data_IF_714364492791
#
_entry.id   IF_714364492791
#
_cell.length_a   1.000
_cell.length_b   1.000
_cell.length_c   1.000
_cell.angle_alpha   90.00
_cell.angle_beta   90.00
_cell.angle_gamma   90.00
#
_symmetry.space_group_name_H-M   'P 1'
#
loop_
_entity.id
_entity.type
_entity.pdbx_description
1 polymer ?
#
# COMPACT_ATOMS: atom_id res chain seq x y z
N UNK A 1 19.21 10.01 -15.64
CA UNK A 1 19.34 11.67 -16.47
C UNK A 1 19.56 12.27 -15.24
N UNK A 2 20.89 13.31 -15.01
CA UNK A 2 21.17 13.74 -13.77
C UNK A 2 20.73 14.70 -14.09
N UNK A 3 19.64 15.67 -13.24
CA UNK A 3 19.10 16.93 -13.60
C UNK A 3 19.89 18.01 -13.50
N UNK A 4 20.87 18.03 -13.10
CA UNK A 4 21.77 18.99 -12.83
C UNK A 4 22.80 19.39 -14.28
N UNK A 5 22.91 18.36 -15.19
CA UNK A 5 23.49 19.11 -16.05
C UNK A 5 22.25 19.26 -17.66
N UNK A 6 20.61 19.08 -16.98
CA UNK A 6 19.94 19.62 -18.23
C UNK A 6 19.37 21.07 -18.31
N UNK A 7 19.49 21.49 -17.30
CA UNK A 7 18.94 22.99 -16.92
C UNK A 7 20.06 23.89 -16.65
N UNK A 8 21.38 23.68 -16.08
CA UNK A 8 22.73 24.48 -16.35
C UNK A 8 22.43 25.34 -17.24
N UNK A 9 22.52 26.79 -17.15
CA UNK A 9 22.65 28.10 -17.23
C UNK A 9 20.97 28.98 -17.23
N UNK A 10 20.19 28.06 -17.07
CA UNK A 10 18.59 28.41 -17.49
C UNK A 10 18.52 29.62 -15.85
N UNK A 11 17.28 30.64 -16.36
CA UNK A 11 17.20 31.61 -15.21
C UNK A 11 16.43 30.74 -14.03
N UNK A 12 16.40 30.56 -12.26
CA UNK A 12 15.90 29.91 -11.41
C UNK A 12 16.24 28.25 -11.57
N UNK A 13 18.34 27.91 -12.21
CA UNK A 13 18.49 27.02 -11.92
C UNK A 13 19.13 26.24 -10.80
N UNK A 14 19.33 27.69 -10.08
CA UNK A 14 20.18 27.75 -8.78
C UNK A 14 19.30 26.95 -7.57
N UNK A 15 17.66 27.76 -8.00
CA UNK A 15 16.40 27.97 -6.64
C UNK A 15 16.25 26.62 -7.21
N UNK A 16 16.00 25.46 -8.29
CA UNK A 16 15.46 24.59 -7.99
C UNK A 16 16.31 23.41 -7.93
N UNK A 17 17.55 23.95 -7.76
CA UNK A 17 18.86 22.39 -7.33
C UNK A 17 18.44 22.59 -5.61
N UNK A 18 18.83 23.99 -5.41
CA UNK A 18 18.68 24.03 -3.83
C UNK A 18 17.35 23.73 -3.48
N UNK A 19 15.82 23.74 -3.87
CA UNK A 19 14.50 22.94 -3.57
C UNK A 19 14.75 21.45 -3.89
N UNK A 20 15.85 20.73 -4.92
CA UNK A 20 15.45 19.42 -5.01
C UNK A 20 16.56 19.13 -3.91
N UNK A 21 17.67 19.69 -3.21
CA UNK A 21 18.22 19.19 -2.20
C UNK A 21 17.63 19.38 -1.20
N UNK A 22 16.58 20.08 -0.53
CA UNK A 22 15.99 19.90 0.24
C UNK A 22 15.08 19.23 0.14
N UNK A 23 13.98 19.23 -0.43
CA UNK A 23 13.43 17.89 -0.95
C UNK A 23 14.29 16.93 -0.16
N UNK A 24 14.93 16.30 -1.15
CA UNK A 24 15.52 15.46 -0.70
C UNK A 24 16.27 14.80 0.94
N UNK A 25 16.74 15.59 1.36
CA UNK A 25 16.87 16.01 2.89
C UNK A 25 16.46 16.21 3.62
N UNK A 26 14.44 16.28 3.52
CA UNK A 26 13.28 16.16 3.58
C UNK A 26 13.40 14.19 4.08
N UNK A 27 13.66 13.81 2.63
CA UNK A 27 12.81 12.51 2.52
C UNK A 27 13.79 11.60 3.22
N UNK A 28 14.86 11.50 3.42
CA UNK A 28 16.22 11.13 4.29
C UNK A 28 15.34 10.71 5.42
N UNK A 29 14.56 11.78 6.20
CA UNK A 29 13.70 11.94 7.46
C UNK A 29 12.97 11.02 7.28
N UNK A 30 11.55 10.98 6.26
CA UNK A 30 10.75 10.54 6.21
C UNK A 30 11.50 8.99 5.92
N UNK A 31 12.34 8.07 5.14
CA UNK A 31 12.74 7.02 5.58
C UNK A 31 13.12 6.47 6.31
N UNK A 32 13.80 7.29 7.47
CA UNK A 32 13.83 6.58 8.63
C UNK A 32 12.43 6.50 9.08
N UNK A 33 11.40 7.34 9.15
CA UNK A 33 10.20 6.96 10.05
C UNK A 33 9.93 5.72 8.91
N UNK A 34 9.78 5.42 7.57
CA UNK A 34 9.28 3.92 7.17
C UNK A 34 10.52 3.28 7.71
N UNK A 35 11.47 3.15 8.16
CA UNK A 35 12.25 1.63 8.98
C UNK A 35 11.76 1.61 10.13
N UNK A 36 11.58 2.50 10.83
CA UNK A 36 10.62 2.72 12.75
C UNK A 36 9.40 1.68 12.26
N UNK A 37 8.55 2.45 11.45
CA UNK A 37 7.24 1.17 10.49
C UNK A 37 7.72 0.28 10.08
N UNK A 38 8.17 -0.02 9.32
CA UNK A 38 8.62 -1.35 9.28
C UNK A 38 8.91 -2.23 10.38
N UNK A 39 10.05 -1.81 10.87
CA UNK A 39 10.76 -2.62 12.20
C UNK A 39 9.31 -2.94 13.39
N UNK A 40 8.51 -1.79 13.44
CA UNK A 40 6.77 -1.71 14.07
C UNK A 40 6.47 -3.05 13.92
N UNK A 41 6.36 -3.31 12.73
CA UNK A 41 5.46 -4.38 12.11
C UNK A 41 5.93 -5.81 11.80
N UNK A 42 7.14 -6.19 12.36
CA UNK A 42 8.25 -7.24 11.72
C UNK A 42 9.37 -7.52 13.11
N UNK A 43 9.71 -6.80 13.79
CA UNK A 43 11.05 -7.26 14.72
C UNK A 43 10.66 -6.68 16.26
N UNK A 44 9.62 -5.32 16.65
CA UNK A 44 9.51 -4.82 17.69
C UNK A 44 9.23 -5.70 18.75
N UNK A 45 9.59 -5.51 20.00
CA UNK A 45 9.12 -6.55 20.86
C UNK A 45 7.59 -6.17 21.41
N UNK A 46 6.88 -6.78 21.81
CA UNK A 46 5.16 -6.34 22.34
C UNK A 46 5.45 -5.25 23.39
N UNK A 47 6.24 -5.16 23.88
CA UNK A 47 6.29 -4.35 25.13
C UNK A 47 6.62 -3.16 24.79
N UNK A 48 7.50 -2.79 23.79
CA UNK A 48 8.56 -1.88 23.61
C UNK A 48 7.17 -0.23 22.29
N UNK A 49 6.14 -0.97 21.80
CA UNK A 49 5.27 -0.30 21.44
C UNK A 49 5.30 1.54 21.79
N UNK A 50 4.64 1.89 23.85
CA UNK A 50 4.74 3.42 23.57
C UNK A 50 6.01 3.94 23.46
N UNK A 51 7.51 3.39 23.42
CA UNK A 51 8.70 4.08 23.43
C UNK A 51 8.39 4.53 21.74
N UNK A 52 8.33 3.30 20.89
CA UNK A 52 7.99 3.86 19.38
C UNK A 52 6.99 4.65 18.97
N UNK A 53 5.73 5.06 20.08
CA UNK A 53 4.86 5.83 19.65
C UNK A 53 5.54 7.00 19.73
N UNK A 54 6.39 7.26 20.72
CA UNK A 54 7.51 8.70 20.47
C UNK A 54 8.87 8.93 20.14
N UNK A 55 8.95 7.86 19.15
CA UNK A 55 9.58 7.97 18.02
C UNK A 55 9.84 8.82 16.91
N UNK A 56 8.09 8.02 16.32
CA UNK A 56 7.38 8.17 15.77
C UNK A 56 6.71 9.76 15.79
N UNK A 57 6.23 9.60 16.63
CA UNK A 57 6.06 11.40 16.73
C UNK A 57 6.85 12.32 17.03
N UNK A 58 7.89 12.61 17.52
CA UNK A 58 9.21 13.24 17.23
C UNK A 58 9.49 13.28 15.76
N UNK A 59 9.86 12.46 15.42
CA UNK A 59 10.48 12.34 13.71
C UNK A 59 9.71 13.19 13.07
N UNK A 60 8.08 12.49 12.65
CA UNK A 60 6.94 13.44 12.33
C UNK A 60 6.89 14.88 11.89
N UNK A 61 7.20 15.68 13.72
CA UNK A 61 7.67 16.56 14.23
C UNK A 61 8.55 17.09 13.27
N UNK A 62 9.61 16.96 13.21
CA UNK A 62 10.91 17.38 12.38
C UNK A 62 10.50 17.35 11.19
N UNK A 63 10.35 16.43 10.74
CA UNK A 63 10.09 16.00 9.09
C UNK A 63 8.80 16.87 8.64
N UNK A 64 7.67 17.36 9.62
CA UNK A 64 6.98 18.07 8.98
C UNK A 64 7.82 19.69 9.09
N UNK A 65 8.15 19.95 10.06
CA UNK A 65 9.08 21.56 10.26
C UNK A 65 9.96 22.10 9.33
N UNK A 66 10.82 20.45 8.79
CA UNK A 66 11.74 20.91 7.76
C UNK A 66 10.89 21.08 6.34
N UNK A 67 9.40 20.36 6.40
CA UNK A 67 8.82 20.53 5.02
C UNK A 67 8.20 21.14 4.42
N UNK A 68 7.88 22.34 5.62
CA UNK A 68 6.93 23.32 5.45
C UNK A 68 7.80 24.75 6.11
N UNK A 69 9.25 24.69 5.92
CA UNK A 69 10.41 25.62 6.33
C UNK A 69 9.76 26.79 5.43
N UNK A 70 9.84 28.11 6.04
CA UNK A 70 9.27 29.55 5.06
C UNK A 70 10.36 29.44 3.99
N UNK A 71 11.41 29.45 4.07
CA UNK A 71 12.19 29.48 3.32
C UNK A 71 12.05 28.72 1.79
N UNK A 72 12.37 27.11 2.51
CA UNK A 72 11.65 26.13 1.16
C UNK A 72 10.16 27.17 0.36
N UNK A 73 9.35 27.20 0.85
CA UNK A 73 8.04 27.73 0.55
C UNK A 73 8.07 29.32 -0.50
N UNK A 74 9.29 30.58 -0.05
CA UNK A 74 9.31 31.43 -0.86
C UNK A 74 10.08 31.01 -2.08
N UNK A 75 11.34 29.84 -2.00
CA UNK A 75 11.85 29.51 -3.05
C UNK A 75 10.62 28.54 -4.04
N UNK A 76 10.32 27.43 -3.53
CA UNK A 76 8.66 27.38 -4.52
C UNK A 76 7.72 28.23 -5.36
N UNK A 77 7.37 29.28 -4.82
CA UNK A 77 6.93 29.90 -5.02
C UNK A 77 7.22 30.86 -6.18
N UNK A 78 8.89 31.32 -6.46
CA UNK A 78 9.75 31.98 -7.41
C UNK A 78 9.46 30.93 -8.47
N UNK A 79 10.15 29.47 -7.97
CA UNK A 79 10.08 28.41 -9.39
C UNK A 79 8.37 28.43 -9.72
N UNK A 80 7.83 28.53 -8.91
CA UNK A 80 6.17 28.04 -9.50
C UNK A 80 6.17 29.46 -10.86
N UNK A 81 6.45 30.76 -10.88
CA UNK A 81 6.24 31.65 -11.74
C UNK A 81 7.57 31.42 -12.78
N UNK A 82 8.76 30.74 -12.90
CA UNK A 82 9.97 30.84 -13.52
C UNK A 82 9.68 30.03 -15.11
N UNK A 83 10.62 30.62 -15.54
CA UNK A 83 11.06 29.76 -16.96
C UNK A 83 10.60 28.48 -17.09
N UNK A 84 11.36 28.04 -15.91
CA UNK A 84 11.32 26.52 -15.61
C UNK A 84 10.11 25.23 -15.64
N UNK A 85 9.22 26.13 -14.80
CA UNK A 85 7.95 25.87 -14.59
C UNK A 85 6.80 25.43 -15.75
N UNK A 86 7.63 26.81 -16.99
CA UNK A 86 7.17 26.28 -18.25
C UNK A 86 6.97 26.11 -19.25
N UNK A 87 8.39 26.24 -19.62
CA UNK A 87 9.68 25.91 -20.57
C UNK A 87 10.63 25.28 -20.54
N UNK A 88 10.69 24.52 -19.37
CA UNK A 88 11.51 23.38 -18.71
C UNK A 88 11.46 22.36 -19.32
N UNK A 89 12.10 21.24 -18.93
CA UNK A 89 12.12 19.75 -19.32
C UNK A 89 10.76 19.02 -18.41
N UNK A 90 10.18 18.21 -18.87
CA UNK A 90 8.75 18.02 -18.36
C UNK A 90 8.82 17.50 -16.98
N UNK A 91 10.08 16.58 -16.91
CA UNK A 91 10.43 15.87 -15.03
C UNK A 91 10.84 17.24 -14.30
N UNK A 92 10.86 18.10 -14.84
CA UNK A 92 11.55 19.67 -14.37
C UNK A 92 9.96 20.22 -13.90
N UNK A 93 9.62 20.61 -15.09
CA UNK A 93 8.31 21.20 -14.56
C UNK A 93 7.00 20.57 -13.69
N UNK A 94 7.38 19.02 -13.67
CA UNK A 94 6.32 18.74 -12.96
C UNK A 94 6.89 18.15 -11.26
N UNK A 95 8.00 17.98 -11.27
CA UNK A 95 8.72 18.49 -10.11
C UNK A 95 8.29 19.73 -8.96
N UNK A 96 8.43 20.49 -9.90
CA UNK A 96 8.26 22.06 -9.27
C UNK A 96 6.94 22.13 -9.07
N UNK A 97 6.10 21.96 -10.21
CA UNK A 97 4.23 21.64 -9.69
C UNK A 97 3.86 20.99 -8.30
N UNK A 98 4.53 19.64 -8.24
CA UNK A 98 4.03 18.40 -7.31
C UNK A 98 4.92 19.54 -6.10
N UNK A 99 6.07 19.71 -5.91
CA UNK A 99 6.97 19.99 -4.71
C UNK A 99 6.08 21.02 -4.16
N UNK A 100 5.64 22.09 -5.35
CA UNK A 100 5.09 23.30 -4.62
C UNK A 100 3.53 23.24 -4.03
N UNK A 101 2.53 22.04 -4.98
CA UNK A 101 1.76 21.50 -4.23
C UNK A 101 1.70 21.01 -3.24
N UNK A 102 2.73 20.00 -2.78
CA UNK A 102 2.92 19.79 -1.47
C UNK A 102 3.07 20.41 -0.83
N UNK A 103 3.96 21.45 -0.88
CA UNK A 103 4.01 22.85 0.17
C UNK A 103 3.28 23.59 0.93
N UNK A 104 2.65 23.41 -0.34
CA UNK A 104 0.79 24.38 0.16
C UNK A 104 -0.25 23.51 0.70
N UNK A 105 -0.07 22.44 0.58
CA UNK A 105 -1.26 21.33 1.26
C UNK A 105 -0.77 20.94 2.89
N UNK A 106 0.68 20.81 2.43
CA UNK A 106 1.26 20.45 4.38
C UNK A 106 1.59 21.67 5.19
N UNK A 107 2.11 22.90 4.55
CA UNK A 107 2.25 23.99 5.22
C UNK A 107 0.65 24.90 6.13
N UNK A 108 -0.67 24.27 5.67
CA UNK A 108 -1.87 24.25 6.23
C UNK A 108 -2.39 23.47 7.51
N UNK A 109 -1.29 22.59 7.58
CA UNK A 109 -1.36 21.32 8.54
C UNK A 109 -0.73 22.04 9.67
N UNK A 110 -1.18 21.89 11.00
CA UNK A 110 -0.41 22.30 12.04
C UNK A 110 0.49 21.05 12.58
N UNK A 111 1.53 21.11 12.97
CA UNK A 111 2.58 20.51 13.52
C UNK A 111 1.84 19.59 14.76
N UNK A 112 1.49 20.34 15.60
CA UNK A 112 0.36 19.37 16.77
C UNK A 112 -0.32 18.28 16.03
N UNK A 113 -0.90 18.67 14.82
CA UNK A 113 -1.74 17.41 14.68
C UNK A 113 -1.06 16.08 13.19
N UNK A 114 -0.07 17.07 12.93
CA UNK A 114 1.16 15.35 12.31
C UNK A 114 1.59 14.70 13.80
N UNK A 115 1.86 15.41 14.93
CA UNK A 115 2.25 14.70 15.89
C UNK A 115 1.21 13.47 16.39
N UNK A 116 0.04 14.16 16.64
CA UNK A 116 -0.78 13.13 17.37
C UNK A 116 -1.17 12.63 15.97
N UNK A 117 -1.30 12.54 15.11
CA UNK A 117 -1.11 11.35 13.77
C UNK A 117 -0.81 10.52 14.04
N UNK A 118 0.26 10.53 13.75
CA UNK A 118 1.93 9.42 14.63
C UNK A 118 1.44 8.83 15.50
N UNK A 119 1.73 9.66 16.53
CA UNK A 119 1.17 8.78 17.93
C UNK A 119 0.08 8.10 17.75
N UNK A 120 -1.00 8.48 17.41
CA UNK A 120 -1.94 7.22 17.07
C UNK A 120 -2.36 6.12 16.94
N UNK A 121 -1.72 6.25 15.37
CA UNK A 121 -0.99 5.56 14.53
C UNK A 121 -0.51 4.43 14.94
N UNK A 122 0.66 4.32 15.87
CA UNK A 122 1.13 3.75 17.12
C UNK A 122 0.19 2.90 17.60
N UNK A 123 0.13 3.38 18.81
CA UNK A 123 -1.00 3.08 19.58
C UNK A 123 -1.92 2.47 19.56
N UNK A 124 -3.32 2.89 18.16
CA UNK A 124 -3.58 2.03 17.73
C UNK A 124 -3.45 0.69 17.21
N UNK A 125 -1.98 0.59 16.06
CA UNK A 125 -2.02 -0.45 15.62
C UNK A 125 -1.63 -2.00 16.91
N UNK A 126 -0.99 -1.14 18.03
CA UNK A 126 -0.40 -2.13 19.07
C UNK A 126 -1.73 -3.09 19.54
N UNK A 127 -2.62 -1.51 19.44
CA UNK A 127 -4.20 -2.11 20.42
C UNK A 127 -4.52 -3.41 19.21
N UNK A 128 -4.68 -2.89 18.09
CA UNK A 128 -5.20 -3.63 16.70
C UNK A 128 -4.92 -5.00 17.25
N UNK A 129 -3.28 -5.35 17.36
CA UNK A 129 -2.75 -6.57 17.19
C UNK A 129 -3.43 -7.40 18.37
N UNK A 130 -3.30 -6.94 19.81
CA UNK A 130 -4.03 -7.53 20.78
C UNK A 130 -5.77 -7.74 20.33
N UNK A 131 -6.11 -7.13 20.37
CA UNK A 131 -7.89 -6.77 19.85
C UNK A 131 -7.89 -7.82 18.96
N UNK A 132 -7.48 -7.87 17.80
CA UNK A 132 -7.58 -9.13 16.70
C UNK A 132 -7.23 -10.57 17.56
N UNK A 133 -6.05 -10.71 18.27
CA UNK A 133 -5.79 -12.02 19.15
C UNK A 133 -6.57 -12.54 19.67
N UNK A 134 -6.92 -11.22 20.93
CA UNK A 134 -8.46 -11.87 21.41
C UNK A 134 -9.72 -11.67 21.20
N UNK A 135 -10.29 -10.92 20.10
CA UNK A 135 -11.18 -11.64 19.10
C UNK A 135 -12.37 -9.82 19.74
N UNK A 136 -11.73 -9.13 20.29
CA UNK A 136 -12.34 -7.70 21.37
C UNK A 136 -12.29 -6.43 20.33
N UNK A 137 -13.81 -6.07 19.93
CA UNK A 137 -13.48 -4.90 19.37
C UNK A 137 -13.67 -3.43 20.27
N UNK A 138 -14.20 -3.76 21.53
CA UNK A 138 -14.42 -2.58 22.49
C UNK A 138 -13.39 -1.97 22.57
N UNK A 139 -12.05 -2.36 22.70
CA UNK A 139 -10.93 -1.77 23.05
C UNK A 139 -10.31 -0.85 21.56
N UNK A 140 -10.76 -1.20 20.78
CA UNK A 140 -10.31 -0.44 19.56
C UNK A 140 -11.26 0.73 19.02
N UNK A 141 -12.53 0.74 19.60
CA UNK A 141 -13.72 2.11 19.51
C UNK A 141 -12.50 3.18 19.79
N UNK A 142 -12.03 3.27 21.26
CA UNK A 142 -11.44 5.02 21.76
C UNK A 142 -10.26 4.54 20.40
N UNK A 143 -9.56 3.94 19.89
CA UNK A 143 -8.64 4.36 19.01
C UNK A 143 -8.88 4.49 17.60
N UNK A 144 -9.85 4.28 17.08
CA UNK A 144 -10.17 4.54 15.62
C UNK A 144 -11.13 5.70 15.95
N UNK A 145 -12.08 5.91 17.07
CA UNK A 145 -12.57 7.52 17.01
C UNK A 145 -11.66 8.65 17.37
N UNK A 146 -10.58 8.54 18.29
CA UNK A 146 -9.71 9.49 17.86
C UNK A 146 -8.93 9.59 16.51
N UNK A 147 -8.14 8.71 15.96
CA UNK A 147 -8.05 8.73 14.47
C UNK A 147 -8.87 9.06 13.42
N UNK A 148 -10.23 8.74 13.17
CA UNK A 148 -10.84 9.40 12.99
C UNK A 148 -11.33 10.83 13.03
N UNK A 149 -11.49 11.21 14.10
CA UNK A 149 -11.44 12.72 14.49
C UNK A 149 -10.13 13.50 13.81
N UNK A 150 -9.55 12.64 14.26
CA UNK A 150 -7.67 14.11 13.35
C UNK A 150 -7.82 13.55 12.51
N UNK A 151 -8.04 12.72 11.35
CA UNK A 151 -8.99 12.84 9.82
C UNK A 151 -9.02 13.60 9.44
N UNK A 152 -10.27 13.77 10.08
CA UNK A 152 -11.82 15.02 9.71
C UNK A 152 -10.56 16.31 9.90
N UNK A 153 -9.64 16.64 10.78
CA UNK A 153 -9.31 17.40 11.42
C UNK A 153 -8.12 18.19 10.04
N UNK A 154 -7.76 16.68 9.54
CA UNK A 154 -6.61 16.76 8.56
C UNK A 154 -6.79 17.35 7.05
N UNK A 155 -8.16 16.26 6.91
CA UNK A 155 -8.74 17.01 5.77
C UNK A 155 -9.15 18.13 5.44
N UNK A 156 -9.72 18.43 6.72
CA UNK A 156 -9.82 20.06 6.69
C UNK A 156 -8.93 20.93 6.87
N UNK A 157 -7.76 20.47 7.32
CA UNK A 157 -6.84 21.48 7.25
C UNK A 157 -5.98 21.62 5.49
N UNK A 158 -6.18 20.15 4.98
CA UNK A 158 -5.10 19.53 3.51
C UNK A 158 -6.56 20.89 2.50
N UNK A 159 -7.32 20.40 2.92
CA UNK A 159 -8.02 20.82 1.48
C UNK A 159 -9.75 21.10 1.82
N UNK A 160 -9.76 22.65 2.70
CA UNK A 160 -11.13 22.35 3.17
C UNK A 160 -11.83 22.98 1.73
N UNK A 161 -11.67 23.19 0.94
CA UNK A 161 -12.47 23.50 -0.30
C UNK A 161 -13.08 22.17 -0.62
N UNK A 162 -12.84 20.88 -0.59
CA UNK A 162 -13.01 19.66 -0.70
C UNK A 162 -13.86 18.98 -0.08
N UNK A 163 -14.81 17.75 -0.19
CA UNK A 163 -15.00 16.78 0.58
C UNK A 163 -14.12 16.44 1.32
N UNK A 164 -14.43 16.32 2.42
CA UNK A 164 -13.49 15.47 3.20
C UNK A 164 -12.94 14.02 3.12
N UNK A 165 -13.45 13.36 2.85
CA UNK A 165 -13.31 12.13 1.60
C UNK A 165 -12.26 12.38 0.86
N UNK A 166 -12.42 13.11 -0.06
CA UNK A 166 -11.52 13.59 -1.28
C UNK A 166 -10.74 13.96 -0.98
N UNK A 167 -10.26 14.85 0.06
CA UNK A 167 -9.46 15.39 0.76
C UNK A 167 -8.21 14.59 1.12
N UNK A 168 -9.12 13.54 1.91
CA UNK A 168 -7.97 11.98 2.54
C UNK A 168 -7.15 11.34 1.50
N UNK A 169 -8.57 11.19 0.50
CA UNK A 169 -8.17 10.12 -0.56
C UNK A 169 -7.05 10.88 -1.71
N UNK A 170 -6.89 12.03 -2.08
CA UNK A 170 -6.43 12.52 -2.62
C UNK A 170 -4.94 12.53 -2.57
N UNK A 171 -3.94 12.18 -1.05
CA UNK A 171 -3.04 12.17 -0.51
C UNK A 171 -2.45 10.60 -1.26
N UNK A 172 -3.55 9.32 -1.69
CA UNK A 172 -3.13 8.06 -2.06
C UNK A 172 -3.36 7.92 -3.68
N UNK A 173 -4.31 8.84 -4.10
CA UNK A 173 -5.19 8.28 -5.27
C UNK A 173 -5.10 9.90 -5.61
N UNK A 174 -3.89 11.02 -6.19
CA UNK A 174 -4.05 12.79 -6.69
C UNK A 174 -4.96 12.50 -7.51
N UNK A 175 -6.03 13.59 -7.36
CA UNK A 175 -6.93 13.94 -8.05
C UNK A 175 -8.42 13.00 -8.05
N UNK A 176 -7.85 12.19 -7.78
CA UNK A 176 -9.25 11.13 -7.23
C UNK A 176 -10.25 11.63 -6.70
N UNK A 177 -11.76 11.35 -7.13
CA UNK A 177 -12.65 12.06 -6.45
C UNK A 177 -13.95 10.53 -6.37
N UNK A 178 -14.59 11.00 -5.01
CA UNK A 178 -15.03 9.63 -4.47
C UNK A 178 -16.37 10.09 -5.41
N UNK A 179 -17.34 10.44 -5.86
CA UNK A 179 -18.39 10.51 -6.82
C UNK A 179 -18.06 9.34 -7.70
N UNK A 180 -16.85 9.73 -8.42
CA UNK A 180 -16.39 8.85 -9.80
C UNK A 180 -15.97 7.40 -9.37
N UNK A 181 -15.41 7.31 -8.17
CA UNK A 181 -15.78 6.30 -7.90
C UNK A 181 -16.23 4.98 -7.11
N UNK A 182 -17.04 5.70 -6.76
CA UNK A 182 -18.31 5.24 -6.49
C UNK A 182 -19.50 4.85 -7.19
N UNK A 183 -19.53 5.70 -8.70
CA UNK A 183 -20.03 5.34 -9.67
C UNK A 183 -19.18 4.21 -10.69
N UNK A 184 -18.14 3.76 -10.74
CA UNK A 184 -17.51 2.69 -10.78
C UNK A 184 -17.35 1.34 -9.80
N UNK A 185 -17.62 1.88 -8.73
CA UNK A 185 -17.77 0.69 -7.88
C UNK A 185 -19.32 0.35 -8.08
N UNK A 186 -19.90 1.04 -7.99
CA UNK A 186 -21.43 0.70 -8.07
C UNK A 186 -22.18 -0.01 -9.23
N UNK A 187 -20.97 0.25 -10.74
CA UNK A 187 -21.24 -0.35 -12.10
C UNK A 187 -21.03 -1.83 -11.98
N UNK A 188 -19.75 -1.95 -11.34
CA UNK A 188 -18.86 -3.29 -11.40
C UNK A 188 -19.43 -4.05 -9.96
N UNK A 189 -19.92 -3.49 -9.16
CA UNK A 189 -20.61 -4.39 -8.03
C UNK A 189 -21.73 -4.77 -9.20
N UNK A 190 -22.70 -4.36 -9.54
CA UNK A 190 -24.00 -4.58 -10.12
C UNK A 190 -23.86 -5.95 -10.99
N UNK A 191 -22.99 -6.09 -11.50
CA UNK A 191 -22.22 -7.41 -12.34
C UNK A 191 -21.54 -8.32 -11.40
N UNK A 192 -20.75 -8.38 -10.56
CA UNK A 192 -19.82 -8.56 -9.41
C UNK A 192 -20.36 -9.61 -8.55
N UNK A 193 -21.54 -9.08 -8.33
CA UNK A 193 -22.04 -9.56 -7.14
C UNK A 193 -23.03 -10.98 -7.57
N UNK A 194 -23.78 -10.61 -8.41
CA UNK A 194 -24.30 -12.03 -9.48
C UNK A 194 -23.49 -13.17 -9.92
N UNK A 195 -22.17 -12.39 -10.30
CA UNK A 195 -21.13 -13.69 -10.67
C UNK A 195 -20.69 -14.12 -9.80
N UNK A 196 -20.42 -13.76 -8.20
CA UNK A 196 -19.81 -14.33 -7.25
C UNK A 196 -20.92 -15.58 -6.49
N UNK A 197 -22.09 -15.05 -6.24
CA UNK A 197 -23.31 -16.18 -6.28
C UNK A 197 -22.98 -16.93 -6.78
N UNK A 198 -23.21 -16.63 -8.62
CA UNK A 198 -23.34 -18.22 -9.45
C UNK A 198 -22.23 -18.54 -9.75
N UNK A 199 -20.60 -18.33 -9.18
CA UNK A 199 -19.50 -19.07 -8.69
C UNK A 199 -19.91 -20.31 -7.48
N UNK A 200 -20.49 -19.62 -6.23
CA UNK A 200 -20.72 -19.98 -5.37
C UNK A 200 -21.75 -21.34 -5.08
N UNK A 201 -22.53 -20.92 -6.12
CA UNK A 201 -23.75 -21.82 -6.65
C UNK A 201 -23.34 -23.17 -6.87
N UNK A 202 -22.27 -22.81 -8.33
CA UNK A 202 -21.63 -23.91 -9.18
C UNK A 202 -21.20 -24.64 -8.56
N UNK A 203 -21.46 -26.12 -8.87
CA UNK A 203 -21.15 -27.50 -8.27
C UNK A 203 -19.85 -27.85 -9.10
N UNK A 204 -19.54 -27.55 -10.17
CA UNK A 204 -18.49 -27.72 -11.65
C UNK A 204 -17.64 -26.66 -11.65
N UNK A 205 -17.73 -25.58 -10.58
CA UNK A 205 -15.68 -24.81 -10.38
C UNK A 205 -14.87 -25.46 -10.43
N UNK A 206 -13.81 -25.37 -10.55
CA UNK A 206 -12.20 -25.23 -10.06
C UNK A 206 -12.16 -25.70 -8.70
N UNK A 207 -11.52 -27.01 -8.00
CA UNK A 207 -11.32 -26.90 -6.52
C UNK A 207 -10.00 -26.37 -6.33
N UNK A 208 -9.40 -26.27 -5.12
CA UNK A 208 -8.41 -25.77 -4.41
C UNK A 208 -7.23 -27.05 -3.99
N UNK A 209 -8.05 -28.19 -3.38
CA UNK A 209 -7.84 -29.66 -2.69
C UNK A 209 -6.42 -29.99 -2.94
N UNK A 210 -6.10 -29.30 -4.25
CA UNK A 210 -4.64 -29.84 -4.60
C UNK A 210 -3.50 -28.84 -4.25
N UNK A 211 -4.11 -27.33 -3.83
CA UNK A 211 -3.33 -26.48 -2.94
C UNK A 211 -3.25 -26.59 -1.74
N UNK A 212 -3.63 -27.33 -0.60
CA UNK A 212 -3.70 -27.61 0.75
C UNK A 212 -3.04 -28.77 0.46
N UNK A 213 -2.16 -28.75 1.90
CA UNK A 213 -1.07 -29.79 1.95
C UNK A 213 -0.36 -29.28 3.06
N UNK A 214 1.02 -30.31 3.07
CA UNK A 214 2.17 -29.64 3.79
C UNK A 214 3.30 -28.92 3.48
N UNK A 215 3.33 -28.12 3.33
CA UNK A 215 4.75 -26.82 2.65
C UNK A 215 5.07 -26.42 4.01
N UNK A 216 6.24 -27.52 4.22
CA UNK A 216 6.97 -26.74 5.36
C UNK A 216 7.95 -25.43 5.20
N UNK A 217 7.78 -24.76 6.56
CA UNK A 217 8.28 -23.00 6.47
C UNK A 217 9.38 -22.81 5.86
N UNK A 218 9.98 -23.79 5.94
CA UNK A 218 11.61 -23.00 4.82
C UNK A 218 11.65 -23.57 3.60
N UNK A 219 10.60 -24.22 2.83
CA UNK A 219 10.67 -24.74 1.92
C UNK A 219 9.93 -23.77 1.15
N UNK A 220 9.09 -23.96 1.83
CA UNK A 220 7.69 -22.14 1.23
C UNK A 220 8.74 -20.74 1.01
N UNK A 221 9.56 -20.80 2.03
CA UNK A 221 10.83 -19.10 1.94
C UNK A 221 11.20 -19.39 0.91
N UNK A 222 12.48 -20.74 0.87
CA UNK A 222 13.37 -20.88 -0.67
C UNK A 222 12.78 -20.67 -2.28
N UNK A 223 11.56 -21.75 -1.91
CA UNK A 223 11.02 -21.34 -3.13
C UNK A 223 10.35 -20.18 -3.51
N UNK A 224 9.84 -19.08 -2.72
CA UNK A 224 8.39 -18.33 -3.25
C UNK A 224 9.99 -17.31 -3.46
N UNK A 225 11.42 -16.97 -2.81
CA UNK A 225 12.20 -16.33 -2.84
C UNK A 225 13.14 -16.64 -4.17
N UNK A 226 13.19 -18.21 -4.71
CA UNK A 226 13.84 -18.52 -5.87
C UNK A 226 12.77 -18.26 -7.11
N UNK A 227 11.30 -17.90 -6.88
CA UNK A 227 10.49 -17.40 -8.04
C UNK A 227 10.85 -15.93 -8.04
N UNK A 228 10.74 -14.99 -6.82
CA UNK A 228 10.50 -13.43 -7.20
C UNK A 228 12.14 -13.42 -7.59
N UNK A 229 12.96 -13.75 -7.27
CA UNK A 229 14.22 -13.56 -7.53
C UNK A 229 14.33 -13.90 -9.61
N UNK A 230 13.50 -14.71 -9.92
CA UNK A 230 13.58 -15.06 -11.31
C UNK A 230 12.67 -14.04 -11.87
N UNK A 231 11.56 -13.64 -11.89
CA UNK A 231 10.93 -12.33 -12.11
C UNK A 231 11.70 -11.04 -12.18
N UNK A 232 12.78 -11.06 -11.12
CA UNK A 232 13.94 -9.89 -11.60
C UNK A 232 14.25 -8.74 -10.08
N UNK A 233 12.50 -9.32 -9.05
CA UNK A 233 13.34 -8.91 -7.63
C UNK A 233 15.02 -8.97 -7.36
N UNK A 234 15.22 -7.98 -6.95
CA UNK A 234 16.96 -7.91 -6.62
C UNK A 234 17.09 -8.01 -5.00
N UNK A 235 17.53 -9.04 -4.55
CA UNK A 235 17.84 -9.25 -2.87
C UNK A 235 19.30 -8.61 -2.64
N UNK A 236 20.12 -8.04 -3.67
CA UNK A 236 21.25 -7.21 -3.13
C UNK A 236 20.44 -5.71 -3.22
N UNK A 237 18.99 -5.68 -3.36
CA UNK A 237 18.24 -4.04 -3.23
C UNK A 237 17.28 -4.52 -2.35
N UNK A 238 16.81 -5.58 -1.76
CA UNK A 238 15.88 -5.47 -1.29
C UNK A 238 15.69 -7.10 -0.41
N UNK A 239 14.86 -7.33 0.54
CA UNK A 239 14.87 -8.21 1.58
C UNK A 239 13.30 -8.91 1.32
N UNK A 240 12.88 -10.32 2.07
CA UNK A 240 11.52 -10.81 2.34
C UNK A 240 11.55 -10.90 3.79
N UNK A 241 10.82 -10.36 4.74
CA UNK A 241 10.23 -10.78 6.21
C UNK A 241 9.17 -11.29 6.27
N UNK A 242 8.81 -11.81 7.63
CA UNK A 242 7.68 -12.07 8.41
C UNK A 242 6.83 -10.95 8.62
N UNK A 243 5.69 -10.82 8.73
CA UNK A 243 4.62 -10.36 9.27
C UNK A 243 3.63 -10.57 9.64
N UNK A 244 2.50 -10.00 10.61
CA UNK A 244 0.72 -10.42 10.18
C UNK A 244 0.32 -9.87 8.88
N UNK A 245 0.91 -8.68 8.21
CA UNK A 245 -0.10 -7.79 7.04
C UNK A 245 0.73 -8.25 6.15
N UNK A 246 0.77 -8.94 4.95
CA UNK A 246 2.34 -8.05 4.26
C UNK A 246 1.61 -7.01 3.38
N UNK A 247 3.08 -6.08 3.23
CA UNK A 247 3.36 -5.03 2.61
C UNK A 247 4.61 -4.93 2.18
N UNK A 248 4.85 -3.95 1.23
CA UNK A 248 6.03 -3.36 0.47
C UNK A 248 6.02 -2.06 0.79
N UNK A 249 7.72 -2.08 1.35
CA UNK A 249 8.11 -0.55 1.76
C UNK A 249 9.55 -0.11 1.11
N UNK A 250 9.38 0.87 0.76
CA UNK A 250 11.08 1.61 0.21
C UNK A 250 11.63 2.75 1.01
N UNK A 251 12.54 2.20 1.67
CA UNK A 251 13.76 2.99 2.37
C UNK A 251 14.64 3.48 2.24
N UNK A 252 14.95 3.54 0.96
CA UNK A 252 15.71 4.00 0.01
C UNK A 252 15.97 3.60 -1.54
N UNK A 253 16.88 4.29 -2.25
CA UNK A 253 16.96 3.71 -3.87
C UNK A 253 17.48 2.06 -3.68
N UNK A 254 18.13 1.61 -2.61
CA UNK A 254 18.39 0.22 -3.03
C UNK A 254 18.36 -0.46 -1.96
N UNK A 255 17.11 0.08 -1.13
CA UNK A 255 16.44 -0.96 0.20
C UNK A 255 14.67 -1.11 -0.23
N UNK A 256 14.17 -2.06 -0.70
CA UNK A 256 12.98 -2.31 -1.06
C UNK A 256 12.87 -3.33 -0.71
N UNK A 257 11.92 -3.68 0.62
CA UNK A 257 11.54 -4.54 1.64
C UNK A 257 9.81 -4.95 1.28
N UNK A 258 10.11 -6.32 1.24
CA UNK A 258 8.85 -6.89 0.85
C UNK A 258 8.35 -8.08 2.82
N UNK A 259 7.19 -8.08 2.72
CA UNK A 259 6.70 -8.86 4.11
C UNK A 259 5.93 -9.73 3.25
N UNK A 260 5.38 -10.68 4.13
CA UNK A 260 4.27 -12.07 3.89
C UNK A 260 4.49 -12.26 5.59
N UNK A 261 2.99 -13.43 4.93
CA UNK A 261 2.70 -14.31 6.12
C UNK A 261 2.71 -15.90 5.45
N UNK A 262 2.81 -17.15 6.37
CA UNK A 262 3.27 -18.15 6.20
C UNK A 262 2.27 -18.91 6.82
N UNK A 263 1.30 -19.59 5.91
CA UNK A 263 0.22 -20.80 6.06
C UNK A 263 0.91 -22.46 5.55
N UNK A 264 1.52 -23.12 6.47
CA UNK A 264 1.93 -24.39 6.20
C UNK A 264 1.11 -25.72 5.51
N UNK A 265 -0.31 -25.42 5.28
CA UNK A 265 -1.19 -26.33 5.25
C UNK A 265 -1.55 -25.57 3.89
N UNK A 266 -1.44 -24.05 3.01
CA UNK A 266 -1.93 -23.70 2.14
C UNK A 266 -0.76 -23.08 1.26
N UNK A 267 -0.18 -23.31 0.45
CA UNK A 267 0.60 -22.93 -0.67
C UNK A 267 0.19 -21.16 -1.07
N UNK A 268 -0.85 -21.08 -1.64
CA UNK A 268 -1.28 -19.46 -2.37
C UNK A 268 -1.33 -18.86 -1.62
N UNK A 269 -1.27 -19.05 0.16
CA UNK A 269 -1.03 -17.42 1.24
C UNK A 269 0.58 -17.06 1.19
N UNK A 270 1.59 -17.64 1.33
CA UNK A 270 2.96 -16.93 1.01
C UNK A 270 2.99 -16.82 -0.57
N UNK A 271 2.60 -17.57 -1.97
CA UNK A 271 2.63 -17.30 -2.73
C UNK A 271 2.15 -16.59 -3.71
N UNK A 272 1.23 -15.76 -3.43
CA UNK A 272 0.09 -15.00 -4.26
C UNK A 272 0.79 -13.74 -3.37
N UNK A 273 0.61 -13.77 -2.05
CA UNK A 273 1.20 -12.08 -1.12
C UNK A 273 2.32 -12.07 -1.56
N UNK A 274 3.51 -12.82 -2.20
CA UNK A 274 4.99 -12.65 -2.07
C UNK A 274 5.23 -12.15 -3.49
N UNK A 275 4.29 -12.64 -4.37
CA UNK A 275 4.07 -12.21 -5.76
C UNK A 275 3.44 -10.81 -6.60
N UNK A 276 2.60 -10.31 -5.34
CA UNK A 276 1.75 -8.99 -5.05
C UNK A 276 2.67 -8.17 -4.37
N UNK A 277 3.43 -8.67 -3.62
CA UNK A 277 4.70 -7.36 -2.93
C UNK A 277 5.81 -7.30 -3.93
N UNK A 278 5.93 -8.87 -4.37
CA UNK A 278 7.31 -8.22 -5.31
C UNK A 278 6.75 -7.36 -6.78
N UNK A 279 5.43 -7.49 -7.42
CA UNK A 279 5.29 -6.38 -8.46
C UNK A 279 5.45 -5.34 -7.54
N UNK A 280 4.85 -4.31 -6.41
CA UNK A 280 5.18 -3.43 -5.76
C UNK A 280 6.44 -3.05 -5.92
N UNK A 281 7.68 -3.96 -5.45
CA UNK A 281 8.86 -4.20 -5.30
C UNK A 281 9.65 -3.95 -6.63
N UNK A 282 9.18 -4.34 -7.72
CA UNK A 282 9.65 -3.90 -9.38
C UNK A 282 9.47 -2.86 -9.70
N UNK A 283 8.53 -2.47 -9.33
CA UNK A 283 8.24 -0.92 -9.83
C UNK A 283 9.08 -0.05 -8.71
N UNK A 284 8.97 0.23 -7.93
CA UNK A 284 10.28 0.61 -6.53
C UNK A 284 11.75 0.33 -7.18
N UNK A 285 11.62 -0.83 -7.55
CA UNK A 285 13.39 -1.46 -7.93
C UNK A 285 13.76 -0.63 -9.01
N UNK A 286 12.91 -0.54 -10.11
CA UNK A 286 12.77 -0.02 -11.35
C UNK A 286 12.67 1.73 -11.59
N UNK A 287 12.70 2.20 -10.01
CA UNK A 287 12.72 4.09 -10.17
C UNK A 287 13.58 4.70 -10.57
N UNK A 288 14.00 5.76 -10.93
CA UNK A 288 14.79 6.45 -11.33
C UNK A 288 15.74 6.76 -9.68
N UNK A 289 16.50 5.93 -9.65
CA UNK A 289 17.35 6.33 -8.27
C UNK A 289 17.81 7.95 -8.07
N UNK A 290 18.30 8.26 -9.05
CA UNK A 290 18.98 9.80 -9.22
C UNK A 290 18.11 10.98 -8.66
N UNK A 291 16.50 10.18 -8.74
CA UNK A 291 15.59 10.75 -8.92
C UNK A 291 14.70 10.59 -7.28
N UNK A 292 15.35 9.40 -6.52
CA UNK A 292 14.80 9.40 -5.05
C UNK A 292 14.79 10.25 -4.39
N UNK A 293 13.21 10.73 -3.40
CA UNK A 293 13.32 11.53 -3.16
C UNK A 293 12.74 13.23 -3.74
N UNK A 294 12.37 13.15 -4.74
CA UNK A 294 11.62 13.82 -5.38
C UNK A 294 10.61 13.06 -6.14
N UNK A 295 9.65 14.12 -6.99
CA UNK A 295 8.41 13.29 -7.49
C UNK A 295 8.45 12.25 -8.51
N UNK A 296 9.55 12.78 -9.71
CA UNK A 296 10.15 11.35 -10.66
C UNK A 296 10.46 10.34 -10.28
N UNK A 297 11.10 10.31 -8.65
CA UNK A 297 11.67 9.20 -8.32
C UNK A 297 10.59 8.61 -7.35
N UNK A 298 9.56 8.73 -7.24
CA UNK A 298 8.10 7.49 -6.56
C UNK A 298 7.62 7.03 -7.13
N UNK A 299 6.67 6.38 -6.63
CA UNK A 299 5.61 6.13 -7.30
C UNK A 299 4.79 7.29 -7.15
N UNK A 300 3.87 6.95 -8.28
CA UNK A 300 2.73 8.36 -9.05
C UNK A 300 1.56 8.30 -8.41
N UNK A 301 0.87 6.93 -8.08
CA UNK A 301 -0.09 7.30 -7.39
C UNK A 301 -0.17 5.52 -6.73
N UNK A 302 -1.43 5.18 -5.37
CA UNK A 302 -1.14 3.89 -5.56
C UNK A 302 -2.03 3.18 -6.08
N UNK A 303 -3.14 3.88 -7.13
CA UNK A 303 -4.01 2.83 -7.90
C UNK A 303 -2.50 2.46 -9.09
N UNK A 304 -1.73 3.14 -9.04
CA UNK A 304 -0.69 2.37 -10.10
C UNK A 304 0.74 1.50 -9.83
N UNK A 305 0.71 1.81 -8.48
CA UNK A 305 1.17 0.70 -7.75
C UNK A 305 0.81 -0.76 -7.28
N UNK A 306 -0.60 -0.55 -7.06
CA UNK A 306 -1.87 -1.66 -7.21
C UNK A 306 -1.31 -2.58 -8.46
N UNK A 307 -1.71 -2.03 -9.90
CA UNK A 307 -1.71 -2.07 -11.21
C UNK A 307 -0.53 -3.03 -11.22
N UNK A 308 0.56 -2.86 -10.40
CA UNK A 308 2.14 -3.12 -10.84
C UNK A 308 1.44 -5.04 -9.97
N UNK A 309 1.51 -4.39 -9.04
CA UNK A 309 1.53 -5.64 -7.88
C UNK A 309 0.62 -6.61 -8.63
N UNK A 310 -0.79 -6.41 -9.35
CA UNK A 310 -1.95 -7.26 -9.60
C UNK A 310 -1.74 -7.95 -11.12
N UNK A 311 -0.54 -6.99 -11.28
CA UNK A 311 -0.21 -7.77 -12.78
C UNK A 311 0.43 -8.51 -12.20
N UNK A 312 1.41 -8.80 -11.46
CA UNK A 312 2.40 -10.50 -11.41
C UNK A 312 1.59 -11.16 -10.45
N UNK A 313 0.80 -10.70 -9.51
CA UNK A 313 -0.39 -12.02 -8.58
C UNK A 313 -1.31 -12.14 -9.51
N UNK A 314 -1.96 -11.76 -10.14
CA UNK A 314 -2.90 -12.41 -10.73
C UNK A 314 -2.90 -12.21 -12.67
N UNK A 315 -2.10 -11.26 -12.94
CA UNK A 315 -2.43 -11.67 -14.94
C UNK A 315 -0.65 -12.39 -14.72
N UNK A 316 0.35 -12.66 -13.91
CA UNK A 316 0.82 -13.64 -14.23
C UNK A 316 0.73 -14.40 -12.91
N UNK A 317 0.97 -14.76 -12.04
CA UNK A 317 1.16 -15.39 -11.41
C UNK A 317 0.02 -16.73 -11.59
N UNK A 318 -1.39 -16.32 -11.37
CA UNK A 318 -2.44 -17.07 -11.56
C UNK A 318 -2.67 -17.53 -12.93
N UNK A 319 -1.63 -17.06 -14.15
CA UNK A 319 -1.80 -17.60 -15.78
C UNK A 319 -1.19 -19.63 -15.63
N UNK A 320 -1.80 -19.95 -16.45
CA UNK A 320 -1.52 -21.34 -16.84
C UNK A 320 -0.12 -21.16 -16.87
N UNK A 321 0.65 -20.55 -18.02
CA UNK A 321 2.21 -20.20 -18.76
C UNK A 321 2.71 -20.27 -17.13
N UNK A 322 2.38 -19.37 -16.29
CA UNK A 322 3.27 -19.48 -14.94
C UNK A 322 2.86 -20.76 -14.01
N UNK A 323 2.13 -21.47 -14.56
CA UNK A 323 1.78 -22.92 -13.54
C UNK A 323 2.61 -24.01 -14.51
N UNK A 324 3.02 -23.50 -15.82
CA UNK A 324 3.80 -24.65 -16.93
C UNK A 324 5.34 -24.15 -16.41
N UNK A 325 5.78 -22.56 -16.39
CA UNK A 325 7.18 -22.81 -15.67
C UNK A 325 7.53 -23.08 -14.09
N UNK A 326 6.68 -22.85 -13.06
CA UNK A 326 6.64 -22.91 -11.68
C UNK A 326 6.55 -24.46 -11.47
N UNK A 327 5.81 -25.27 -12.19
CA UNK A 327 5.39 -26.48 -11.67
C UNK A 327 6.79 -26.98 -11.23
N UNK A 328 7.41 -27.75 -11.82
CA UNK A 328 8.97 -27.92 -11.67
C UNK A 328 9.84 -27.56 -10.35
N UNK A 329 9.84 -26.29 -10.30
CA UNK A 329 10.53 -25.65 -8.75
C UNK A 329 9.57 -26.25 -7.69
N UNK A 330 8.16 -25.72 -8.15
CA UNK A 330 7.12 -26.52 -7.12
C UNK A 330 7.29 -28.39 -6.70
N UNK A 331 7.43 -28.45 -7.62
CA UNK A 331 7.23 -30.19 -7.33
C UNK A 331 8.85 -30.32 -7.07
N UNK A 332 9.53 -30.01 -7.17
CA UNK A 332 11.46 -30.10 -6.60
C UNK A 332 11.20 -29.33 -4.78
N UNK A 333 9.97 -28.23 -4.35
CA UNK A 333 9.93 -27.71 -3.14
C UNK A 333 9.43 -28.70 -2.23
N UNK A 334 8.27 -29.21 -2.78
CA UNK A 334 7.08 -30.02 -2.45
C UNK A 334 6.75 -30.98 -2.91
N UNK A 335 7.56 -32.44 -3.38
CA UNK A 335 7.55 -33.26 -4.14
C UNK A 335 5.83 -34.46 -3.13
N UNK A 336 6.29 -34.79 -2.17
CA UNK A 336 5.02 -34.85 -1.29
C UNK A 336 3.34 -34.76 -1.77
N UNK A 337 3.19 -33.10 -2.16
CA UNK A 337 1.62 -32.10 -2.38
C UNK A 337 1.97 -32.94 -3.88
N UNK A 338 2.88 -32.67 -4.86
CA UNK A 338 2.77 -32.01 -6.07
C UNK A 338 3.38 -33.32 -7.37
N UNK A 339 3.84 -33.84 -6.79
CA UNK A 339 4.25 -35.69 -7.42
C UNK A 339 3.54 -36.60 -8.41
N UNK A 340 2.19 -36.25 -7.83
CA UNK A 340 0.97 -36.89 -9.06
C UNK A 340 0.17 -35.55 -8.97
N UNK A 341 0.17 -34.72 -9.24
CA UNK A 341 -0.99 -33.34 -9.86
C UNK A 341 0.06 -32.78 -10.68
N UNK A 342 -0.65 -32.36 -11.95
CA UNK A 342 -0.35 -31.72 -13.46
C UNK A 342 -0.27 -30.21 -13.06
N UNK A 343 0.62 -29.26 -13.81
CA UNK A 343 0.13 -27.99 -13.86
C UNK A 343 -0.69 -27.47 -14.76
N UNK A 344 -1.45 -28.28 -15.31
CA UNK A 344 -2.58 -27.76 -15.53
C UNK A 344 -3.81 -28.07 -14.41
N UNK A 345 -3.75 -29.05 -13.21
CA UNK A 345 -4.10 -29.11 -11.99
C UNK A 345 -4.10 -27.94 -11.37
N UNK A 346 -3.19 -27.45 -11.38
CA UNK A 346 -2.85 -25.97 -10.32
C UNK A 346 -2.91 -25.50 -10.86
N UNK A 347 -2.75 -24.73 -12.30
CA UNK A 347 -3.01 -23.74 -13.38
C UNK A 347 -5.11 -23.25 -12.85
N UNK A 348 -5.83 -24.93 -13.04
CA UNK A 348 -7.17 -24.64 -12.85
C UNK A 348 -7.62 -24.39 -10.90
N UNK A 349 -6.81 -25.41 -10.44
CA UNK A 349 -7.32 -24.96 -8.71
C UNK A 349 -6.58 -23.42 -7.94
N UNK A 350 -6.06 -22.61 -8.75
CA UNK A 350 -5.74 -21.33 -8.49
C UNK A 350 -6.57 -20.18 -8.61
N UNK A 351 -7.52 -20.63 -9.44
CA UNK A 351 -8.67 -19.85 -9.96
C UNK A 351 -9.93 -19.93 -9.46
N UNK A 352 -9.82 -21.02 -8.27
CA UNK A 352 -11.41 -21.18 -7.55
C UNK A 352 -11.68 -19.94 -6.99
N UNK A 353 -12.74 -19.70 -7.14
CA UNK A 353 -13.57 -18.86 -5.94
C UNK A 353 -14.13 -19.19 -5.01
N UNK A 354 -13.87 -18.29 -4.04
CA UNK A 354 -14.45 -19.01 -2.64
C UNK A 354 -14.97 -17.80 -2.01
N UNK A 355 -16.10 -17.07 -1.78
CA UNK A 355 -16.24 -16.28 -0.59
C UNK A 355 -15.82 -15.97 0.90
N UNK A 356 -15.22 -15.68 0.93
CA UNK A 356 -14.07 -15.78 2.61
C UNK A 356 -13.95 -14.17 2.97
N UNK A 357 -13.72 -14.22 4.19
CA UNK A 357 -13.65 -13.09 5.13
C UNK A 357 -12.38 -12.26 5.00
N UNK A 358 -11.42 -12.58 4.33
CA UNK A 358 -9.85 -12.20 4.53
C UNK A 358 -9.82 -11.84 3.28
N UNK A 359 -9.74 -10.44 3.10
CA UNK A 359 -9.32 -9.64 1.89
C UNK A 359 -8.79 -10.06 1.15
N UNK A 360 -7.57 -10.12 1.92
CA UNK A 360 -5.89 -10.73 1.30
C UNK A 360 -5.99 -12.18 0.96
N UNK A 361 -6.57 -13.11 0.96
CA UNK A 361 -7.06 -14.67 0.86
C UNK A 361 -8.27 -14.57 -0.55
N UNK A 362 -8.73 -13.11 -0.58
CA UNK A 362 -9.84 -13.61 -1.76
C UNK A 362 -9.48 -13.47 -2.93
N UNK A 363 -10.04 -14.55 -3.65
CA UNK A 363 -9.95 -14.68 -5.16
C UNK A 363 -10.01 -13.39 -5.82
N UNK A 364 -9.73 -13.91 -7.60
CA UNK A 364 -9.59 -12.27 -8.36
C UNK A 364 -11.03 -12.07 -8.50
N UNK A 365 -11.96 -12.87 -8.68
CA UNK A 365 -13.52 -12.11 -8.67
C UNK A 365 -14.03 -11.66 -7.29
N UNK A 366 -13.93 -12.11 -6.08
CA UNK A 366 -14.56 -11.84 -5.24
C UNK A 366 -13.89 -10.65 -4.19
N UNK A 367 -12.39 -10.42 -4.19
CA UNK A 367 -11.74 -9.13 -3.96
C UNK A 367 -12.51 -8.00 -3.88
N UNK A 368 -12.47 -7.70 -5.29
CA UNK A 368 -12.72 -6.12 -5.41
C UNK A 368 -14.17 -5.34 -4.65
N UNK A 369 -14.98 -6.62 -4.04
CA UNK A 369 -15.96 -6.39 -3.46
C UNK A 369 -15.92 -6.04 -1.50
N UNK A 370 -14.98 -6.98 -1.24
CA UNK A 370 -13.96 -6.50 0.19
C UNK A 370 -13.53 -4.82 -0.41
N UNK A 371 -13.04 -4.39 -1.45
CA UNK A 371 -12.83 -3.07 -0.87
C UNK A 371 -13.69 -1.86 -1.53
N UNK A 372 -15.03 -2.35 -1.90
CA UNK A 372 -15.79 -1.58 -2.29
C UNK A 372 -16.78 -1.92 -1.02
N UNK A 373 -16.68 -2.70 -0.06
CA UNK A 373 -17.26 -2.40 1.44
C UNK A 373 -16.46 -1.72 2.44
N UNK A 374 -15.51 -1.64 2.26
CA UNK A 374 -14.19 -0.94 3.04
C UNK A 374 -14.48 0.81 2.41
N UNK A 375 -14.57 1.26 1.34
CA UNK A 375 -15.16 2.39 0.44
C UNK A 375 -15.66 3.02 1.07
N UNK A 376 -17.14 2.22 1.26
CA UNK A 376 -18.45 2.56 1.87
C UNK A 376 -18.42 2.69 2.76
N UNK A 377 -18.23 2.19 4.06
CA UNK A 377 -18.16 2.31 5.09
C UNK A 377 -17.01 3.16 5.89
N UNK A 378 -16.01 3.40 5.17
CA UNK A 378 -14.72 4.51 5.29
C UNK A 378 -15.67 5.88 5.13
N UNK A 379 -15.95 6.04 3.81
CA UNK A 379 -17.48 7.22 3.72
C UNK A 379 -17.71 8.08 4.99
N UNK A 380 -19.15 6.65 5.49
CA UNK A 380 -20.18 7.03 5.94
C UNK A 380 -19.13 7.30 7.02
N UNK A 381 -18.49 7.05 7.58
CA UNK A 381 -17.57 7.50 8.98
C UNK A 381 -16.45 8.57 9.15
N UNK A 382 -16.44 9.21 7.78
CA UNK A 382 -15.43 10.48 7.55
C UNK A 382 -16.80 11.16 7.38
N UNK A 383 -17.82 11.02 6.77
CA UNK A 383 -19.30 12.26 6.72
C UNK A 383 -19.34 12.44 8.23
N UNK A 384 -19.35 10.70 8.90
CA UNK A 384 -20.20 11.29 10.12
C UNK A 384 -21.68 10.52 10.10
N UNK A 385 -21.88 9.89 9.35
CA UNK A 385 -23.05 8.99 8.88
C UNK A 385 -23.12 7.57 9.89
N UNK A 386 -21.90 7.01 10.13
CA UNK A 386 -21.67 5.90 10.53
C UNK A 386 -20.73 6.06 11.83
N UNK A 387 -21.24 5.79 13.24
CA UNK A 387 -20.71 5.68 14.08
C UNK A 387 -19.43 4.35 14.69
N UNK A 388 -18.36 4.73 15.23
CA UNK A 388 -17.49 3.72 15.18
C UNK A 388 -17.67 2.76 15.82
N UNK A 389 -18.56 2.51 16.89
CA UNK A 389 -19.04 2.07 17.74
C UNK A 389 -19.83 0.79 17.12
N UNK A 390 -20.53 1.39 16.02
CA UNK A 390 -21.63 0.51 15.02
C UNK A 390 -20.61 -0.08 13.64
N UNK A 391 -19.89 -0.02 13.71
CA UNK A 391 -18.92 -0.80 12.35
C UNK A 391 -18.99 -1.87 12.33
N UNK A 392 -18.92 -3.13 13.50
CA UNK A 392 -19.06 -4.36 12.96
C UNK A 392 -19.98 -4.76 12.70
N UNK A 393 -21.10 -4.04 12.93
CA UNK A 393 -22.96 -4.17 12.57
C UNK A 393 -22.70 -4.25 10.68
N UNK A 394 -22.38 -2.58 10.95
CA UNK A 394 -22.51 -1.80 9.02
C UNK A 394 -21.57 -2.73 8.50
N UNK A 395 -20.38 -3.23 9.11
CA UNK A 395 -19.27 -4.58 8.62
C UNK A 395 -20.15 -6.00 7.91
N UNK A 396 -20.93 -6.30 8.97
CA UNK A 396 -21.91 -7.47 8.57
C UNK A 396 -22.81 -7.93 7.76
N UNK A 397 -23.27 -6.46 8.03
CA UNK A 397 -24.84 -6.17 7.17
C UNK A 397 -24.06 -5.94 5.81
N UNK A 398 -22.90 -5.22 5.76
CA UNK A 398 -22.82 -4.97 4.06
C UNK A 398 -22.28 -7.02 3.22
N UNK A 399 -21.19 -7.15 4.50
CA UNK A 399 -20.39 -8.50 4.08
C UNK A 399 -21.33 -8.87 3.41
N UNK A 400 -22.94 -9.29 4.02
CA UNK A 400 -23.77 -10.29 3.56
C UNK A 400 -24.66 -9.79 2.31
N UNK A 401 -24.49 -8.60 2.06
CA UNK A 401 -24.96 -8.07 0.95
C UNK A 401 -23.97 -7.78 -0.08
N UNK A 402 -23.18 -7.78 -0.09
CA UNK A 402 -21.77 -7.97 -1.21
C UNK A 402 -21.69 -9.62 -1.56
N UNK A 403 -21.37 -10.44 -0.69
CA UNK A 403 -21.03 -11.77 -0.92
C UNK A 403 -22.41 -12.47 -0.20
N UNK A 404 -23.60 -12.48 -0.36
CA UNK A 404 -24.41 -13.47 0.22
C UNK A 404 -23.96 -14.17 1.33
#
# INVERSE_FOLDING_TARGET
MNYSDVVKEQSGYEDFLASCEHAKSVSLLATVDGLLQWDEQTMLPAAAGGFRADQAAALAALTHAQRTKKEQGERLEKLADSSLATNGPDAIQATIRLLHEDFQKQSRVPGRLVEEIARTSIEAQQEWVCAVEASEWKNMVTHLEKMFSLKRELATCQSPELDPYDSLMDEYEPGARWRSVDATFSRLRKDLAPLVRGCFESTNGPQDAVLRGTFPLLSQQTFVRQIIEKIGFQFDRGRLDTTAHPFCSTLGPNDCRLTTRWDEAFLPTALYSVLHEAGHGLYEQGLPVDWFGLPPGEATSLGIHESQSRLWENLVGRSPEFWEWCYPLAQKAFPKSFDDVTSDELAEAVRSVEPNFIRVEADEVTYNLHVMMRFDLEREIIHGNLAVVDLPYAWNDRFEADFG
#
